data_IF_391375558436
#
_entry.id   IF_391375558436
#
_cell.length_a   1.000
_cell.length_b   1.000
_cell.length_c   1.000
_cell.angle_alpha   90.00
_cell.angle_beta   90.00
_cell.angle_gamma   90.00
#
_symmetry.space_group_name_H-M   'P 1'
#
loop_
_entity.id
_entity.type
_entity.pdbx_description
1 polymer ?
#
# COMPACT_ATOMS: atom_id res chain seq x y z
N UNK A 1 -48.21 -11.51 20.54
CA UNK A 1 -47.15 -11.31 21.27
C UNK A 1 -45.96 -12.10 20.26
N UNK A 2 -46.22 -13.32 20.00
CA UNK A 2 -45.26 -14.09 19.49
C UNK A 2 -45.18 -13.53 17.98
N UNK A 3 -46.22 -13.37 16.98
CA UNK A 3 -45.99 -12.58 15.77
C UNK A 3 -45.05 -10.93 15.80
N UNK A 4 -45.43 -10.51 16.77
CA UNK A 4 -44.78 -8.68 16.96
C UNK A 4 -43.72 -8.91 17.21
N UNK A 5 -42.39 -9.73 17.93
CA UNK A 5 -41.67 -10.23 18.08
C UNK A 5 -40.80 -10.56 16.48
N UNK A 6 -41.64 -11.65 15.87
CA UNK A 6 -41.27 -12.31 14.68
C UNK A 6 -40.80 -11.16 13.85
N UNK A 7 -41.63 -10.22 13.51
CA UNK A 7 -41.74 -8.82 12.29
C UNK A 7 -40.24 -8.08 13.11
N UNK A 8 -39.83 -7.81 14.15
CA UNK A 8 -39.10 -7.02 14.82
C UNK A 8 -37.73 -7.94 14.16
N UNK A 9 -37.53 -9.24 14.57
CA UNK A 9 -36.55 -9.81 14.33
C UNK A 9 -36.16 -10.13 12.50
N UNK A 10 -37.24 -10.39 11.87
CA UNK A 10 -36.94 -9.92 10.95
C UNK A 10 -36.07 -8.67 10.25
N UNK A 11 -37.17 -7.15 10.77
CA UNK A 11 -36.55 -5.89 10.54
C UNK A 11 -34.94 -6.22 10.52
N UNK A 12 -34.79 -6.63 12.48
CA UNK A 12 -33.30 -6.54 12.29
C UNK A 12 -32.36 -7.03 11.59
N UNK A 13 -32.82 -7.86 11.23
CA UNK A 13 -31.77 -8.99 10.47
C UNK A 13 -31.76 -8.18 9.53
N UNK A 14 -32.73 -8.19 8.55
CA UNK A 14 -32.48 -6.70 7.02
C UNK A 14 -31.94 -5.80 7.00
N UNK A 15 -32.17 -5.09 8.33
CA UNK A 15 -31.24 -3.77 8.33
C UNK A 15 -29.76 -4.31 8.95
N UNK A 16 -29.45 -5.34 9.83
CA UNK A 16 -28.13 -6.18 9.49
C UNK A 16 -27.20 -6.07 8.78
N UNK A 17 -28.04 -6.98 7.42
CA UNK A 17 -27.56 -7.30 5.94
C UNK A 17 -27.38 -6.30 5.42
N UNK A 18 -27.96 -4.68 5.40
CA UNK A 18 -28.36 -3.78 4.84
C UNK A 18 -26.78 -3.33 4.92
N UNK A 19 -26.34 -3.45 6.37
CA UNK A 19 -25.16 -2.24 6.89
C UNK A 19 -23.90 -3.02 6.24
N UNK A 20 -23.88 -4.76 6.89
CA UNK A 20 -23.15 -5.36 5.84
C UNK A 20 -22.63 -5.45 4.77
N UNK A 21 -23.60 -5.36 3.76
CA UNK A 21 -23.40 -5.07 2.43
C UNK A 21 -23.21 -3.59 2.29
N UNK A 22 -24.24 -2.71 2.57
CA UNK A 22 -23.60 -1.38 2.29
C UNK A 22 -22.15 -1.30 2.64
N UNK A 23 -21.58 -1.65 3.49
CA UNK A 23 -19.78 -1.65 4.46
C UNK A 23 -18.92 -1.95 3.37
N UNK A 24 -19.68 -3.89 3.01
CA UNK A 24 -18.87 -4.58 1.61
C UNK A 24 -18.36 -3.14 0.81
N UNK A 25 -19.65 -2.66 0.13
CA UNK A 25 -19.34 -1.92 -0.78
C UNK A 25 -18.43 -0.85 -1.14
N UNK A 26 -18.86 -0.18 0.43
CA UNK A 26 -17.65 1.07 0.40
C UNK A 26 -16.22 0.94 0.74
N UNK A 27 -16.04 -0.68 1.55
CA UNK A 27 -14.78 -1.03 1.49
C UNK A 27 -14.01 -0.81 0.09
N UNK A 28 -15.01 -1.90 -0.72
CA UNK A 28 -14.49 -2.34 -2.32
C UNK A 28 -14.40 -0.71 -2.75
N UNK A 29 -15.27 -0.45 -3.12
CA UNK A 29 -15.21 1.63 -4.07
C UNK A 29 -14.06 2.12 -3.12
N UNK A 30 -13.99 2.15 -1.77
CA UNK A 30 -12.78 2.72 -1.35
C UNK A 30 -11.47 2.62 -1.46
N UNK A 31 -11.13 1.19 -1.95
CA UNK A 31 -10.27 0.10 -2.26
C UNK A 31 -9.83 -0.04 -3.61
N UNK A 32 -10.39 0.94 -4.48
CA UNK A 32 -9.92 1.21 -5.73
C UNK A 32 -8.87 2.04 -6.44
N UNK A 33 -7.83 1.64 -7.20
CA UNK A 33 -7.27 2.64 -7.64
C UNK A 33 -7.89 4.15 -7.85
N UNK A 34 -8.96 4.13 -9.08
CA UNK A 34 -9.82 5.56 -9.15
C UNK A 34 -9.98 5.92 -7.60
N UNK A 35 -10.27 5.64 -6.89
CA UNK A 35 -11.21 6.20 -5.38
C UNK A 35 -9.55 7.14 -4.87
N UNK A 36 -8.77 6.15 -5.20
CA UNK A 36 -7.36 6.77 -4.43
C UNK A 36 -6.79 8.32 -5.46
N UNK A 37 -7.01 8.35 -6.82
CA UNK A 37 -7.11 8.89 -7.50
C UNK A 37 -7.98 9.96 -7.70
N UNK A 38 -9.25 10.08 -6.81
CA UNK A 38 -10.16 11.06 -6.65
C UNK A 38 -9.28 12.32 -6.19
N UNK A 39 -8.20 12.20 -5.09
CA UNK A 39 -6.73 13.12 -5.01
C UNK A 39 -6.22 13.65 -5.75
N UNK A 40 -5.95 15.27 -6.12
CA UNK A 40 -4.59 14.78 -6.75
C UNK A 40 -3.71 14.94 -6.75
N UNK A 41 -3.00 14.73 -5.23
CA UNK A 41 -1.95 15.03 -4.55
C UNK A 41 -1.52 13.16 -4.95
N UNK A 42 -2.69 12.55 -5.09
CA UNK A 42 -1.92 10.87 -5.25
C UNK A 42 -1.93 10.50 -6.42
N UNK A 43 -1.68 11.83 -7.88
CA UNK A 43 -1.67 11.00 -9.08
C UNK A 43 0.11 11.04 -9.81
N UNK A 44 1.14 11.85 -8.76
CA UNK A 44 2.26 11.49 -8.67
C UNK A 44 2.58 10.24 -8.20
N UNK A 45 2.16 9.62 -7.17
CA UNK A 45 2.52 8.23 -7.13
C UNK A 45 2.23 7.21 -8.05
N UNK A 46 0.57 7.34 -8.38
CA UNK A 46 0.24 6.61 -9.25
C UNK A 46 1.57 6.82 -11.12
N UNK A 47 1.89 7.77 -11.21
CA UNK A 47 2.72 7.85 -12.41
C UNK A 47 3.84 7.41 -11.94
N UNK A 48 4.47 7.74 -10.97
CA UNK A 48 5.79 6.93 -10.56
C UNK A 48 5.58 5.29 -9.84
N UNK A 49 4.63 4.49 -9.94
CA UNK A 49 4.39 3.25 -9.61
C UNK A 49 4.08 2.48 -11.36
N UNK A 50 3.55 3.38 -12.16
CA UNK A 50 3.51 2.79 -13.04
C UNK A 50 4.73 3.05 -14.11
N UNK A 51 5.44 3.32 -13.65
CA UNK A 51 7.22 3.45 -14.07
C UNK A 51 8.35 2.35 -13.42
N UNK A 52 7.76 1.90 -12.24
CA UNK A 52 8.55 1.35 -11.46
C UNK A 52 8.59 -0.20 -11.86
N UNK A 53 9.60 -0.65 -10.96
CA UNK A 53 9.34 -2.46 -10.84
C UNK A 53 7.87 -2.95 -10.74
N UNK A 54 7.16 -2.29 -9.81
CA UNK A 54 5.96 -2.55 -9.44
C UNK A 54 4.98 -2.38 -10.31
N UNK A 55 5.15 -1.87 -11.58
CA UNK A 55 3.81 -1.34 -12.23
C UNK A 55 2.86 -2.36 -12.75
N UNK A 56 3.68 -3.44 -12.74
CA UNK A 56 2.67 -4.62 -13.18
C UNK A 56 3.15 -6.21 -12.20
N UNK A 57 2.00 -7.18 -12.34
CA UNK A 57 2.65 -8.27 -11.45
C UNK A 57 3.47 -9.26 -12.51
N UNK A 58 3.74 -10.53 -12.19
CA UNK A 58 4.47 -11.15 -12.96
C UNK A 58 3.49 -11.68 -14.05
N UNK A 59 2.35 -11.69 -13.81
CA UNK A 59 1.01 -12.07 -15.00
C UNK A 59 0.83 -10.90 -15.90
N UNK A 60 1.44 -9.99 -16.19
CA UNK A 60 1.40 -8.63 -16.87
C UNK A 60 0.16 -7.69 -15.97
N UNK A 61 -0.37 -7.76 -15.12
CA UNK A 61 -1.58 -6.92 -14.72
C UNK A 61 -1.03 -6.17 -13.94
N UNK A 62 -1.69 -4.83 -14.23
CA UNK A 62 -1.36 -3.45 -13.62
C UNK A 62 -1.41 -3.97 -11.65
N UNK A 63 -0.02 -3.65 -10.58
CA UNK A 63 -0.47 -3.33 -9.72
C UNK A 63 -1.61 -2.37 -9.10
N UNK A 64 -2.43 -2.67 -8.08
CA UNK A 64 -3.00 -1.23 -7.48
C UNK A 64 -2.55 -0.82 -5.70
N UNK A 65 -3.23 0.48 -5.91
CA UNK A 65 -2.70 0.78 -4.55
C UNK A 65 -3.05 0.11 -3.28
N UNK A 66 -3.92 -0.34 -2.99
CA UNK A 66 -4.46 -1.08 -1.92
C UNK A 66 -3.71 -2.24 -1.47
N UNK A 67 -2.98 -3.47 -2.95
CA UNK A 67 -2.00 -4.68 -2.49
C UNK A 67 -0.98 -3.86 -1.80
N UNK A 68 -0.34 -2.86 -1.70
CA UNK A 68 0.30 -2.57 -0.78
C UNK A 68 0.15 -1.59 0.55
N UNK A 69 -0.55 -0.46 0.40
CA UNK A 69 -1.22 0.08 0.99
C UNK A 69 -2.30 0.11 2.15
N UNK A 70 -2.84 -1.42 1.76
CA UNK A 70 -3.74 -1.39 2.78
C UNK A 70 -3.90 -3.55 3.11
N UNK A 71 -3.51 -3.56 4.33
CA UNK A 71 -3.33 -4.67 5.79
C UNK A 71 -4.37 -5.69 4.65
N UNK A 72 -3.73 -6.84 4.06
CA UNK A 72 -5.20 -7.65 3.36
C UNK A 72 -5.18 -8.90 4.67
N UNK A 73 -4.70 -9.23 5.36
CA UNK A 73 -4.90 -10.59 6.34
C UNK A 73 -5.52 -10.53 7.44
N UNK A 74 -6.12 -9.27 8.13
CA UNK A 74 -7.19 -9.19 8.72
C UNK A 74 -8.19 -8.12 8.64
N UNK A 75 -9.21 -8.52 8.78
CA UNK A 75 -10.73 -7.83 8.75
C UNK A 75 -10.49 -6.39 9.71
N UNK A 76 -10.25 -7.15 10.49
CA UNK A 76 -10.26 -5.73 12.13
C UNK A 76 -9.50 -5.02 11.06
N UNK A 77 -7.81 -5.21 11.30
CA UNK A 77 -7.01 -4.52 10.62
C UNK A 77 -6.99 -3.66 9.76
N UNK A 78 -7.57 -4.65 8.35
CA UNK A 78 -8.26 -3.78 7.46
C UNK A 78 -8.67 -2.39 7.88
N UNK A 79 -9.81 -2.54 8.27
CA UNK A 79 -10.90 -1.96 8.46
C UNK A 79 -10.57 -0.51 9.32
N UNK A 80 -9.70 -0.84 10.43
CA UNK A 80 -8.89 0.19 11.49
C UNK A 80 -7.78 0.41 10.50
N UNK A 81 -7.05 0.53 9.81
CA UNK A 81 -6.14 1.23 9.28
C UNK A 81 -6.75 1.91 7.83
N UNK A 82 -8.00 1.36 7.04
CA UNK A 82 -8.40 2.09 5.90
C UNK A 82 -8.94 3.13 6.93
N UNK A 83 -9.60 3.38 8.07
CA UNK A 83 -10.80 4.31 8.89
C UNK A 83 -9.61 5.19 9.00
N UNK A 84 -8.42 5.05 10.00
CA UNK A 84 -7.53 6.21 10.75
C UNK A 84 -6.78 6.79 9.53
N UNK A 85 -6.36 6.16 8.70
CA UNK A 85 -4.95 6.47 7.36
C UNK A 85 -6.19 7.25 6.43
N UNK A 86 -7.40 7.24 6.18
CA UNK A 86 -8.46 7.80 5.45
C UNK A 86 -8.45 8.65 6.32
N UNK A 87 -9.33 9.22 7.66
CA UNK A 87 -9.47 10.20 8.09
C UNK A 87 -8.10 11.18 8.21
N UNK A 88 -7.09 10.66 8.69
CA UNK A 88 -5.66 11.69 8.43
C UNK A 88 -5.57 11.74 7.32
N UNK A 89 -5.77 11.43 5.94
CA UNK A 89 -5.75 11.62 4.10
C UNK A 89 -6.76 13.36 4.38
N UNK A 90 -8.18 12.90 4.37
CA UNK A 90 -8.69 13.73 4.59
C UNK A 90 -8.50 15.37 5.50
N UNK A 91 -8.11 14.65 6.90
CA UNK A 91 -7.74 16.09 7.30
C UNK A 91 -6.62 16.87 6.65
N UNK A 92 -5.67 15.82 6.57
CA UNK A 92 -4.41 16.85 5.96
C UNK A 92 -4.68 17.36 4.21
N UNK A 93 -5.58 16.52 3.34
CA UNK A 93 -6.50 17.69 1.88
C UNK A 93 -7.38 18.72 2.67
N UNK A 94 -8.12 18.82 3.54
CA UNK A 94 -9.19 19.75 4.38
C UNK A 94 -8.58 21.27 4.99
N UNK A 95 -7.51 20.58 5.56
CA UNK A 95 -6.53 21.78 6.36
C UNK A 95 -5.29 22.26 5.23
N UNK A 96 -4.50 21.47 4.37
CA UNK A 96 -3.57 22.08 4.02
C UNK A 96 -3.81 22.93 2.43
N UNK A 97 -5.37 22.46 1.76
CA UNK A 97 -5.79 22.83 0.76
C UNK A 97 -5.44 22.03 -0.52
N UNK A 98 -4.55 21.11 -0.49
CA UNK A 98 -3.95 20.43 -0.93
C UNK A 98 -2.85 21.58 -2.31
N UNK A 99 -2.40 22.09 -1.78
CA UNK A 99 -1.63 23.33 -2.00
C UNK A 99 -0.03 23.20 -1.54
N UNK A 100 0.17 22.35 -0.04
CA UNK A 100 1.45 22.24 0.28
C UNK A 100 1.76 20.77 -0.56
N UNK A 101 2.90 20.64 -1.03
CA UNK A 101 4.02 19.98 -1.71
C UNK A 101 4.31 18.63 -0.40
N UNK A 102 3.52 17.89 -0.56
CA UNK A 102 4.18 16.64 0.97
C UNK A 102 5.47 16.45 0.61
N UNK A 103 6.75 16.50 1.84
CA UNK A 103 7.85 16.57 2.13
C UNK A 103 7.92 14.99 2.29
N UNK A 104 8.02 14.79 1.20
CA UNK A 104 8.50 13.26 0.78
C UNK A 104 9.51 12.22 1.71
N UNK A 105 10.66 13.46 2.18
CA UNK A 105 11.62 12.73 2.60
C UNK A 105 11.41 12.98 4.23
N UNK A 106 9.96 13.96 4.88
CA UNK A 106 9.58 13.45 6.06
C UNK A 106 8.87 12.23 6.26
N UNK A 107 8.05 12.44 5.17
CA UNK A 107 6.91 11.23 5.35
C UNK A 107 7.80 9.87 5.36
N UNK A 108 8.58 9.53 4.29
CA UNK A 108 8.85 8.08 4.09
C UNK A 108 9.47 7.28 4.97
N UNK A 109 9.92 7.62 5.99
CA UNK A 109 10.43 6.72 7.39
C UNK A 109 8.98 6.48 7.97
N UNK A 110 8.02 7.02 8.32
CA UNK A 110 6.55 6.31 8.59
C UNK A 110 6.21 5.83 7.94
N UNK A 111 5.77 6.44 6.42
CA UNK A 111 5.39 5.33 5.51
C UNK A 111 5.54 3.90 5.39
N UNK A 112 6.81 3.94 5.49
CA UNK A 112 7.49 2.52 5.18
C UNK A 112 7.41 1.74 6.65
N UNK A 113 6.89 2.08 7.59
CA UNK A 113 6.53 1.46 9.17
C UNK A 113 4.33 1.31 8.77
N UNK A 114 3.96 1.79 8.10
CA UNK A 114 2.35 1.81 7.91
C UNK A 114 2.58 0.30 6.86
N UNK A 115 3.73 0.25 5.97
CA UNK A 115 3.75 -1.14 5.09
C UNK A 115 3.57 -2.33 5.51
N UNK A 116 2.39 -3.44 5.27
CA UNK A 116 2.62 -4.63 5.74
C UNK A 116 3.09 -5.66 5.30
N UNK A 117 4.25 -6.06 5.59
CA UNK A 117 5.57 -7.16 5.28
C UNK A 117 4.57 -8.18 4.48
N UNK A 118 3.30 -8.81 5.10
CA UNK A 118 2.13 -9.45 4.49
C UNK A 118 2.10 -9.77 3.13
N UNK A 119 1.97 -7.94 2.97
CA UNK A 119 1.50 -7.63 1.45
C UNK A 119 2.52 -7.35 0.76
N UNK A 120 3.91 -7.48 0.92
CA UNK A 120 4.97 -8.10 0.16
C UNK A 120 5.01 -9.58 -0.40
N UNK A 121 4.87 -10.04 1.31
CA UNK A 121 4.86 -12.04 0.64
C UNK A 121 3.56 -12.01 0.52
N UNK A 122 2.54 -11.29 -0.12
CA UNK A 122 1.34 -12.18 -1.13
C UNK A 122 1.53 -12.21 -2.49
N UNK A 123 3.24 -11.90 -2.69
CA UNK A 123 3.63 -11.81 -4.41
C UNK A 123 5.19 -12.70 -4.28
N UNK A 124 5.57 -11.91 -2.93
CA UNK A 124 6.68 -12.39 -2.50
C UNK A 124 7.25 -13.81 -1.99
N UNK A 125 6.74 -14.43 -1.99
CA UNK A 125 6.51 -16.49 -1.33
C UNK A 125 7.76 -16.35 -0.93
N UNK A 126 8.72 -16.96 -1.89
CA UNK A 126 9.80 -17.34 -1.77
C UNK A 126 10.78 -15.89 -2.11
N UNK A 127 11.42 -16.01 -0.73
CA UNK A 127 12.35 -14.72 -0.15
C UNK A 127 13.69 -15.22 -1.19
N UNK A 128 14.37 -16.06 -1.45
CA UNK A 128 15.54 -16.52 -1.50
C UNK A 128 15.69 -16.45 -3.24
N UNK A 129 13.95 -16.44 -4.21
CA UNK A 129 14.49 -16.18 -5.53
C UNK A 129 14.24 -14.58 -6.04
N UNK A 130 14.91 -13.89 -7.16
CA UNK A 130 14.70 -12.55 -7.53
C UNK A 130 13.69 -12.84 -8.33
N UNK A 131 13.64 -11.40 -8.29
CA UNK A 131 11.81 -10.93 -8.63
C UNK A 131 11.42 -11.23 -10.02
N UNK A 132 12.55 -11.82 -10.84
CA UNK A 132 11.91 -12.84 -11.78
C UNK A 132 11.28 -13.92 -11.59
N UNK A 133 11.56 -14.26 -10.66
CA UNK A 133 11.50 -15.93 -10.35
C UNK A 133 12.29 -16.98 -10.78
N UNK A 134 13.41 -16.50 -11.95
CA UNK A 134 14.31 -17.32 -12.76
C UNK A 134 15.70 -18.05 -12.38
N UNK A 135 15.62 -17.13 -11.01
CA UNK A 135 17.28 -17.32 -10.20
C UNK A 135 17.39 -17.33 -8.65
N UNK A 136 18.26 -17.14 -7.37
CA UNK A 136 18.63 -16.85 -6.43
C UNK A 136 19.03 -15.59 -6.34
N UNK A 137 18.74 -14.93 -5.15
CA UNK A 137 19.00 -13.67 -4.97
C UNK A 137 20.65 -13.74 -4.63
N UNK A 138 21.16 -12.67 -4.82
CA UNK A 138 22.66 -12.72 -4.23
C UNK A 138 22.94 -12.77 -3.11
N UNK A 139 23.95 -13.59 -2.41
CA UNK A 139 24.92 -13.67 -1.04
C UNK A 139 23.96 -12.80 0.07
N UNK A 140 24.67 -11.36 -0.34
CA UNK A 140 24.38 -10.43 0.91
C UNK A 140 22.63 -10.14 0.87
N UNK A 141 21.93 -10.54 -0.06
CA UNK A 141 20.15 -10.79 -0.10
C UNK A 141 19.65 -11.53 0.57
N UNK A 142 20.47 -12.87 0.66
CA UNK A 142 20.16 -13.73 1.38
C UNK A 142 20.08 -13.90 2.75
N UNK A 143 21.51 -13.42 3.07
CA UNK A 143 22.07 -12.98 4.28
C UNK A 143 21.08 -12.15 5.02
N UNK A 144 21.15 -10.76 4.03
CA UNK A 144 19.78 -9.49 4.96
C UNK A 144 18.50 -10.71 5.44
N UNK A 145 17.75 -11.05 4.00
CA UNK A 145 16.84 -11.89 4.44
C UNK A 145 16.57 -12.65 5.35
N UNK A 146 17.94 -13.82 5.72
CA UNK A 146 17.83 -14.60 6.65
C UNK A 146 18.22 -13.90 8.45
N UNK A 147 18.05 -12.56 8.17
CA UNK A 147 18.64 -11.74 9.52
C UNK A 147 16.88 -11.03 9.62
N UNK A 148 16.46 -10.80 8.56
CA UNK A 148 14.68 -10.38 8.20
C UNK A 148 13.63 -11.67 8.95
N UNK A 149 14.30 -12.77 8.82
CA UNK A 149 13.65 -14.23 9.53
C UNK A 149 14.06 -14.58 10.28
N UNK A 150 14.83 -13.82 11.45
CA UNK A 150 15.30 -13.93 13.30
C UNK A 150 16.15 -15.17 12.44
N UNK A 151 16.84 -15.42 11.79
CA UNK A 151 17.70 -16.83 11.66
C UNK A 151 19.18 -16.02 11.77
N UNK A 152 19.66 -15.24 11.74
CA UNK A 152 21.23 -14.84 12.05
C UNK A 152 21.03 -13.56 12.64
N UNK A 153 20.24 -12.93 13.44
CA UNK A 153 19.97 -11.95 14.35
C UNK A 153 18.53 -11.20 13.83
N UNK A 154 17.69 -10.26 14.69
CA UNK A 154 16.52 -9.82 14.49
C UNK A 154 16.81 -8.52 13.58
N UNK A 155 15.88 -8.29 12.86
CA UNK A 155 15.87 -7.01 11.71
C UNK A 155 14.66 -6.15 12.45
N UNK A 156 15.35 -5.17 13.18
CA UNK A 156 14.38 -3.85 13.44
C UNK A 156 13.09 -3.26 12.31
N UNK A 157 13.63 -3.36 10.94
CA UNK A 157 13.13 -2.79 9.77
C UNK A 157 12.38 -3.85 8.90
N UNK A 158 10.81 -3.77 8.51
CA UNK A 158 10.56 -4.62 7.20
C UNK A 158 10.46 -4.48 6.51
N UNK A 159 10.07 -5.32 5.18
CA UNK A 159 10.40 -5.18 3.68
C UNK A 159 10.59 -4.19 3.17
N UNK A 160 9.68 -3.05 3.24
CA UNK A 160 10.02 -1.33 3.04
C UNK A 160 10.93 -0.73 3.52
N UNK A 161 11.58 -0.74 4.81
CA UNK A 161 12.49 -0.04 5.31
C UNK A 161 13.66 -0.63 4.47
N UNK A 162 14.07 -1.94 4.07
CA UNK A 162 15.40 -2.01 3.60
C UNK A 162 15.12 -1.90 1.96
N UNK A 163 14.11 -2.15 1.37
CA UNK A 163 13.41 -2.21 0.03
C UNK A 163 13.17 -0.46 -0.13
N UNK A 164 13.97 0.24 -0.15
CA UNK A 164 13.47 1.43 -0.18
C UNK A 164 12.89 2.04 -1.90
N UNK A 165 12.25 2.86 -2.55
CA UNK A 165 11.90 3.42 -3.56
C UNK A 165 11.32 2.62 -4.11
N UNK A 166 10.65 1.56 -3.97
CA UNK A 166 10.10 0.08 -4.91
C UNK A 166 9.18 0.86 -6.03
N UNK A 167 8.30 1.67 -5.47
CA UNK A 167 6.93 1.98 -6.16
C UNK A 167 7.20 3.86 -6.52
N UNK A 168 7.81 4.46 -5.84
CA UNK A 168 7.56 5.25 -5.45
C UNK A 168 8.89 6.56 -5.10
N UNK A 169 9.53 7.16 -6.08
CA UNK A 169 10.97 7.82 -6.28
C UNK A 169 10.88 9.28 -6.13
N UNK A 170 11.00 9.99 -4.61
CA UNK A 170 10.90 10.95 -4.82
C UNK A 170 12.25 11.69 -4.81
N UNK A 171 12.25 13.03 -5.83
CA UNK A 171 13.19 13.74 -6.15
C UNK A 171 14.55 13.76 -5.49
N UNK A 172 14.07 13.60 -4.32
CA UNK A 172 15.93 13.39 -3.10
C UNK A 172 16.48 12.62 -2.99
N UNK A 173 15.81 11.71 -3.61
CA UNK A 173 16.46 9.92 -3.50
C UNK A 173 17.17 9.87 -5.27
N UNK A 174 16.47 10.41 -5.97
CA UNK A 174 17.13 10.38 -7.80
C UNK A 174 18.44 10.08 -7.79
N UNK A 175 19.08 11.47 -6.64
CA UNK A 175 20.49 11.30 -6.96
C UNK A 175 21.34 9.81 -6.71
N UNK A 176 21.42 9.33 -6.03
CA UNK A 176 21.68 7.69 -5.57
C UNK A 176 21.73 6.68 -7.01
N UNK A 177 22.74 6.41 -6.72
CA UNK A 177 23.51 5.14 -8.08
C UNK A 177 22.00 4.40 -8.44
N UNK A 178 21.81 3.52 -6.92
CA UNK A 178 20.90 3.02 -6.93
C UNK A 178 19.53 2.67 -7.57
N UNK A 179 18.92 4.40 -7.65
CA UNK A 179 17.85 4.48 -8.22
C UNK A 179 17.97 5.18 -9.37
N UNK A 180 18.93 5.37 -9.87
CA UNK A 180 19.68 5.78 -11.72
C UNK A 180 18.48 5.56 -12.76
N UNK A 181 18.59 3.88 -12.87
CA UNK A 181 17.33 3.29 -13.69
C UNK A 181 16.13 3.70 -13.94
N UNK A 182 15.38 3.12 -12.16
CA UNK A 182 14.40 4.18 -12.10
C UNK A 182 14.26 5.76 -12.26
N UNK A 183 15.25 6.40 -11.68
CA UNK A 183 15.04 7.60 -11.95
C UNK A 183 15.21 8.39 -13.06
N UNK A 184 15.80 7.71 -14.52
CA UNK A 184 15.57 7.90 -15.69
C UNK A 184 14.24 7.77 -16.18
N UNK A 185 13.39 6.97 -15.85
CA UNK A 185 12.20 6.62 -16.31
C UNK A 185 11.39 8.10 -16.18
N UNK A 186 11.66 8.61 -14.97
CA UNK A 186 10.42 10.00 -13.92
C UNK A 186 11.08 11.16 -15.26
N UNK A 187 10.44 10.94 -16.56
CA UNK A 187 11.06 12.08 -17.29
C UNK A 187 10.13 13.11 -17.29
N UNK A 188 8.38 12.76 -16.41
CA UNK A 188 7.43 13.99 -16.07
C UNK A 188 8.45 14.87 -14.83
N UNK A 189 7.92 16.35 -15.31
CA UNK A 189 7.79 17.32 -14.33
C UNK A 189 6.33 17.27 -13.31
N UNK A 190 6.88 16.88 -11.81
CA UNK A 190 5.95 17.11 -10.44
C UNK A 190 5.43 18.37 -10.77
N UNK A 191 3.84 17.63 -10.83
CA UNK A 191 3.11 18.71 -11.13
C UNK A 191 2.55 19.19 -9.60
N UNK A 192 3.13 20.33 -9.32
CA UNK A 192 3.18 21.26 -7.76
C UNK A 192 2.22 21.43 -8.05
#
# INVERSE_FOLDING_TARGET
>A
MFFRSMKVWIAATVLVVLVLAGTAIGVHVTSSTSFCLSCHEMRVHQQELALSPHAQDARGNAIECVQCHIPSTNIVRMLSAKTWLGTKDLWVHATTGGSVTLNRREIQPEARRFMDDANCRACHEDLYRNAKNDGAISEYGRLAHDNYLDKNGSSRSGCAGCHRNIAHLPPEDRHYDANAAFASKLTFKEVR
#
